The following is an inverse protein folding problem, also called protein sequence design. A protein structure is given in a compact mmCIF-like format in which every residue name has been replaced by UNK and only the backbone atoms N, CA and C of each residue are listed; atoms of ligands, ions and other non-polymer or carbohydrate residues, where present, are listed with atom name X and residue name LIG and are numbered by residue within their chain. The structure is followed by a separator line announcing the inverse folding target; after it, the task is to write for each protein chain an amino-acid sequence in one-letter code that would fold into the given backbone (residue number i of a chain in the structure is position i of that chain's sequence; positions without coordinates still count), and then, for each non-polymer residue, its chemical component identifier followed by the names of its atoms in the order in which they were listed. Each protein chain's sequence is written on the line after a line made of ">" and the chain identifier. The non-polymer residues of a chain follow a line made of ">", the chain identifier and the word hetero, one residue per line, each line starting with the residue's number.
data_IF_043752892663
#
_entry.id   IF_043752892663
#
_cell.length_a   1.000
_cell.length_b   1.000
_cell.length_c   1.000
_cell.angle_alpha   90.00
_cell.angle_beta   90.00
_cell.angle_gamma   90.00
#
_symmetry.space_group_name_H-M   'P 1'
#
loop_
_entity.id
_entity.type
_entity.pdbx_description
1 polymer ?
#
# COMPACT_ATOMS: atom_id res chain seq x y z
N UNK A 1 -12.31 23.48 -3.63
CA UNK A 1 -10.43 22.39 -3.12
C UNK A 1 -10.06 21.98 -3.75
N UNK A 2 -8.86 22.51 -4.11
CA UNK A 2 -7.68 21.67 -5.22
C UNK A 2 -7.86 20.10 -4.41
N UNK A 3 -8.42 19.14 -5.21
CA UNK A 3 -7.77 17.65 -4.96
C UNK A 3 -6.58 17.63 -5.07
N UNK A 4 -5.54 18.18 -3.39
CA UNK A 4 -4.22 17.78 -3.31
C UNK A 4 -3.24 16.94 -4.42
N UNK A 5 -2.44 17.55 -4.86
CA UNK A 5 -1.45 17.44 -5.25
C UNK A 5 -1.20 15.10 -5.51
N UNK A 6 -1.30 15.51 -4.04
CA UNK A 6 -1.47 14.00 -3.22
C UNK A 6 -2.41 13.41 -4.02
N UNK A 7 -3.37 13.13 -4.32
CA UNK A 7 -4.28 12.13 -4.51
C UNK A 7 -4.34 11.33 -5.67
N UNK A 8 -3.75 11.98 -6.58
CA UNK A 8 -2.83 11.01 -7.52
C UNK A 8 -1.84 9.90 -6.90
N UNK A 9 -0.77 10.49 -6.43
CA UNK A 9 0.18 9.50 -5.67
C UNK A 9 -0.51 8.47 -4.94
N UNK A 10 -1.47 9.13 -4.21
CA UNK A 10 -1.98 7.93 -3.29
C UNK A 10 -2.94 7.27 -3.83
N UNK A 11 -3.39 7.56 -5.13
CA UNK A 11 -3.75 6.53 -5.56
C UNK A 11 -3.02 5.73 -6.72
N UNK A 12 -2.19 6.15 -6.85
CA UNK A 12 -1.00 4.76 -7.43
C UNK A 12 -0.31 4.37 -6.38
N UNK A 13 0.53 4.62 -5.41
CA UNK A 13 0.46 4.14 -3.42
C UNK A 13 -0.72 2.70 -3.24
N UNK A 14 -1.88 3.51 -3.37
CA UNK A 14 -3.18 2.23 -2.80
C UNK A 14 -3.61 1.20 -4.19
N UNK A 15 -3.31 1.24 -5.05
CA UNK A 15 -3.34 0.62 -6.35
C UNK A 15 -2.08 -0.15 -6.19
N UNK A 16 -0.53 -0.01 -6.07
CA UNK A 16 0.79 -0.81 -5.50
C UNK A 16 0.24 -1.64 -4.62
N UNK A 17 0.10 -1.27 -3.23
CA UNK A 17 -0.26 -1.86 -1.98
C UNK A 17 -2.02 -3.15 -2.43
N UNK A 18 -3.00 -2.55 -2.79
CA UNK A 18 -3.44 -3.59 -3.51
C UNK A 18 -3.56 -4.97 -4.21
N UNK A 19 -2.57 -4.61 -5.35
CA UNK A 19 -2.03 -5.27 -6.67
C UNK A 19 -1.14 -6.31 -5.87
N UNK A 20 -0.40 -5.91 -5.08
CA UNK A 20 1.03 -6.47 -3.90
C UNK A 20 0.07 -7.70 -3.30
N UNK A 21 -0.98 -7.37 -2.51
CA UNK A 21 -1.42 -8.19 -1.58
C UNK A 21 -2.76 -9.55 -2.34
N UNK A 22 -3.05 -8.82 -3.73
CA UNK A 22 -3.36 -10.12 -4.81
C UNK A 22 -2.53 -10.69 -5.37
N UNK A 23 -1.38 -10.46 -5.23
CA UNK A 23 -0.09 -11.29 -5.85
C UNK A 23 0.62 -12.59 -4.60
N UNK A 24 0.16 -12.16 -3.49
CA UNK A 24 0.68 -12.73 -2.70
C UNK A 24 -0.51 -13.77 -1.93
N UNK A 25 -1.46 -13.83 -2.71
CA UNK A 25 -2.73 -14.71 -2.89
C UNK A 25 -3.83 -14.72 -1.11
N UNK A 26 -3.26 -13.36 -0.57
CA UNK A 26 -4.06 -13.01 0.09
C UNK A 26 -4.71 -12.33 0.14
N UNK A 27 -6.52 -12.73 1.72
CA UNK A 27 -7.59 -11.95 1.45
C UNK A 27 -7.12 -10.71 2.66
N UNK A 28 -7.62 -9.33 2.32
CA UNK A 28 -7.54 -8.10 3.40
C UNK A 28 -7.38 -8.71 4.81
N UNK A 29 -8.28 -9.96 5.16
CA UNK A 29 -7.96 -10.65 6.60
C UNK A 29 -6.94 -11.38 6.89
N UNK A 30 -6.62 -11.49 6.14
CA UNK A 30 -5.28 -12.62 5.84
C UNK A 30 -4.34 -11.99 6.32
N UNK A 31 -4.32 -10.84 5.67
CA UNK A 31 -2.91 -9.85 5.34
C UNK A 31 -2.92 -8.80 7.02
N UNK A 32 -3.93 -8.44 7.29
CA UNK A 32 -4.16 -8.11 8.69
C UNK A 32 -3.60 -8.91 10.00
N UNK A 33 -4.45 -10.17 9.90
CA UNK A 33 -3.69 -11.08 10.49
C UNK A 33 -1.90 -11.62 10.56
N UNK A 34 -1.66 -11.50 9.47
CA UNK A 34 0.13 -11.39 9.30
C UNK A 34 0.44 -10.60 9.95
N UNK A 35 0.16 -9.48 9.63
CA UNK A 35 0.41 -7.89 10.67
C UNK A 35 0.51 -7.91 11.69
N UNK A 36 -0.69 -8.30 12.59
CA UNK A 36 -1.36 -8.73 13.59
C UNK A 36 -2.24 -7.12 14.26
N UNK A 37 -2.93 -6.73 13.20
CA UNK A 37 -3.71 -5.96 13.36
C UNK A 37 -5.12 -5.69 13.10
N UNK A 38 -5.89 -5.26 13.83
CA UNK A 38 -7.15 -5.48 13.57
C UNK A 38 -7.96 -5.34 11.79
N UNK A 39 -9.17 -6.43 12.20
CA UNK A 39 -9.45 -6.42 11.29
C UNK A 39 -9.79 -5.61 9.96
N UNK A 40 -9.81 -4.50 10.06
CA UNK A 40 -10.13 -3.36 9.40
C UNK A 40 -8.91 -2.40 9.15
N UNK A 41 -7.55 -3.04 9.31
CA UNK A 41 -6.51 -2.33 9.25
C UNK A 41 -6.35 -2.11 7.73
N UNK A 42 -6.14 -3.30 6.79
CA UNK A 42 -5.99 -3.28 5.50
C UNK A 42 -6.99 -2.79 5.03
N UNK A 43 -8.50 -2.38 4.75
CA UNK A 43 -9.79 -2.14 4.13
C UNK A 43 -9.06 -0.34 4.06
N UNK A 44 -9.23 -0.42 5.15
CA UNK A 44 -9.19 1.27 5.32
C UNK A 44 -8.15 1.92 4.88
N UNK A 45 -7.05 1.17 4.62
CA UNK A 45 -5.87 1.38 3.53
C UNK A 45 -6.52 1.53 2.25
N UNK A 46 -6.90 0.75 1.24
CA UNK A 46 -7.08 0.07 0.57
C UNK A 46 -8.05 1.04 0.02
N UNK A 47 -9.18 1.23 0.78
CA UNK A 47 -10.22 2.72 0.53
C UNK A 47 -9.50 3.73 0.52
N UNK A 48 -8.31 3.79 0.94
CA UNK A 48 -7.47 5.27 1.52
C UNK A 48 -8.29 6.36 2.51
N UNK A 49 -8.62 5.73 3.34
CA UNK A 49 -9.51 6.26 5.15
C UNK A 49 -8.51 6.36 5.83
N UNK A 50 -7.10 5.34 5.49
CA UNK A 50 -6.09 5.74 6.64
C UNK A 50 -4.63 5.29 5.77
N UNK A 51 -4.04 6.54 6.15
CA UNK A 51 -2.77 6.55 5.62
C UNK A 51 -1.94 5.33 5.89
N UNK A 52 -0.50 5.25 5.46
CA UNK A 52 0.07 4.60 5.43
C UNK A 52 1.50 4.91 5.89
N UNK A 53 2.41 4.93 7.03
CA UNK A 53 3.61 5.00 7.07
C UNK A 53 4.90 4.52 6.59
N UNK A 54 5.91 4.81 6.68
CA UNK A 54 7.12 4.21 5.83
C UNK A 54 7.74 3.09 6.50
N UNK A 55 6.96 2.48 8.37
CA UNK A 55 7.59 1.41 8.75
C UNK A 55 6.94 0.35 8.80
N UNK A 56 4.76 1.18 9.00
CA UNK A 56 4.06 0.24 8.16
C UNK A 56 3.71 -0.33 6.81
N UNK A 57 5.01 0.73 5.82
CA UNK A 57 4.87 0.14 4.72
C UNK A 57 5.95 -0.90 4.36
N UNK A 58 7.18 -1.32 5.32
CA UNK A 58 8.18 -2.43 5.06
C UNK A 58 7.53 -3.42 5.77
N UNK A 59 6.85 -3.31 6.79
CA UNK A 59 5.91 -4.60 7.02
C UNK A 59 5.05 -5.27 6.40
N UNK A 60 4.16 -4.20 5.72
CA UNK A 60 3.11 -5.00 4.58
C UNK A 60 3.61 -5.59 3.80
N UNK A 61 5.08 -4.96 2.96
CA UNK A 61 5.69 -5.35 1.63
C UNK A 61 6.31 -7.06 2.50
N UNK A 62 6.94 -7.18 3.68
CA UNK A 62 7.12 -8.56 3.93
C UNK A 62 5.92 -9.22 4.60
N UNK A 63 4.72 -8.55 4.84
CA UNK A 63 4.19 -9.89 5.14
C UNK A 63 3.12 -10.58 3.72
N UNK A 64 3.59 -9.63 2.77
CA UNK A 64 3.32 -9.79 1.49
C UNK A 64 4.52 -10.83 0.70
N UNK A 65 5.25 -11.08 1.12
CA UNK A 65 6.78 -11.67 1.03
C UNK A 65 7.22 -10.55 -0.31
N UNK A 66 7.68 -9.44 -0.10
CA UNK A 66 7.80 -8.76 -0.98
C UNK A 66 9.21 -7.92 -0.59
N UNK A 67 9.91 -7.56 -1.37
CA UNK A 67 11.36 -6.47 -1.53
C UNK A 67 10.56 -5.42 -1.35
N UNK A 68 10.37 -4.42 0.34
CA UNK A 68 10.33 -2.85 0.18
C UNK A 68 11.08 -2.26 -0.70
N UNK A 69 12.68 -2.08 -0.85
CA UNK A 69 12.94 -1.11 -1.75
C UNK A 69 12.76 -1.22 -3.55
N UNK A 70 12.63 -2.53 -3.31
CA UNK A 70 11.94 -3.14 -4.91
C UNK A 70 10.99 -2.00 -5.23
N UNK A 71 10.09 -2.62 -4.44
CA UNK A 71 8.63 -1.91 -4.53
C UNK A 71 8.52 -0.09 -4.28
N UNK A 72 9.33 0.44 -3.40
CA UNK A 72 9.55 1.88 -3.22
C UNK A 72 10.36 2.08 -4.96
N UNK A 73 11.43 1.55 -5.48
CA UNK A 73 11.77 1.82 -6.47
C UNK A 73 10.73 2.14 -7.68
N UNK A 74 9.99 0.87 -7.67
CA UNK A 74 8.72 1.15 -8.81
C UNK A 74 7.69 1.94 -8.51
N UNK A 75 7.41 2.63 -7.12
CA UNK A 75 6.57 3.48 -6.72
C UNK A 75 7.17 5.08 -7.27
N UNK A 76 8.65 5.11 -7.29
CA UNK A 76 9.05 6.43 -7.34
C UNK A 76 8.96 6.35 -9.11
N UNK A 77 9.43 5.53 -9.53
CA UNK A 77 9.02 5.71 -11.43
C UNK A 77 7.73 5.98 -11.29
N UNK A 78 6.37 5.27 -11.13
CA UNK A 78 5.71 5.24 -11.28
C UNK A 78 4.95 7.08 -11.13
N UNK A 79 5.34 8.28 -9.56
CA UNK A 79 5.46 8.72 -9.07
C UNK A 79 5.81 10.03 -10.20
N UNK A 80 7.06 9.91 -11.09
CA UNK A 80 7.59 10.55 -12.07
C UNK A 80 6.99 10.69 -13.23
N UNK A 81 6.03 9.92 -13.40
CA UNK A 81 5.04 10.00 -14.26
C UNK A 81 3.95 11.18 -14.05
N UNK A 82 3.85 11.57 -13.33
CA UNK A 82 2.31 12.54 -12.71
C UNK A 82 3.93 14.13 -12.88
N UNK A 83 4.64 14.17 -12.45
CA UNK A 83 5.39 15.25 -12.91
C UNK A 83 5.29 15.85 -14.51
#
# INVERSE_FOLDING_TARGET
>A
MQKSIFSSHYGIFKTKLVSMRKAAGLTQRQLAKRLKREHSFVSRIELGERRLDVVEFYWVCRACDQDPKSIYDELLKEFAKLD
#
